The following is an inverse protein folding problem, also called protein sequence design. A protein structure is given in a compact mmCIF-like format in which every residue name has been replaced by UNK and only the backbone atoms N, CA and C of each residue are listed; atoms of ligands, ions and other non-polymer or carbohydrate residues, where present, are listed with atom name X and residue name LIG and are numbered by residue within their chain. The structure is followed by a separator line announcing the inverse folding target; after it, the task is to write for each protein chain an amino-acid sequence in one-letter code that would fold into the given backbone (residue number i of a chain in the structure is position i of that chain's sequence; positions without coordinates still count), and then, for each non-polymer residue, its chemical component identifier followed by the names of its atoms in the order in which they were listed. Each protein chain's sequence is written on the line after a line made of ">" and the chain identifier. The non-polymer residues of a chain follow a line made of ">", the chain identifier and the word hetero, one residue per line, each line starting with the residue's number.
data_IF_207899374452
#
_entry.id   IF_207899374452
#
_cell.length_a   1.000
_cell.length_b   1.000
_cell.length_c   1.000
_cell.angle_alpha   90.00
_cell.angle_beta   90.00
_cell.angle_gamma   90.00
#
_symmetry.space_group_name_H-M   'P 1'
#
loop_
_entity.id
_entity.type
_entity.pdbx_description
1 polymer ?
#
# COMPACT_ATOMS: atom_id res chain seq x y z
N UNK A 1 -23.81 17.70 5.72
CA UNK A 1 -23.16 16.35 6.12
C UNK A 1 -23.07 15.48 4.83
N UNK A 2 -21.66 15.37 3.91
CA UNK A 2 -21.05 14.68 3.05
C UNK A 2 -21.23 13.38 3.61
N UNK A 3 -21.68 12.59 3.18
CA UNK A 3 -21.24 11.13 3.57
C UNK A 3 -20.17 10.82 2.59
N UNK A 4 -19.34 10.40 2.92
CA UNK A 4 -17.62 9.83 2.21
C UNK A 4 -18.09 8.18 2.03
N UNK A 5 -19.22 7.98 1.02
CA UNK A 5 -19.22 6.31 0.91
C UNK A 5 -17.94 6.14 -0.10
N UNK A 6 -17.17 5.23 0.92
CA UNK A 6 -15.46 4.58 0.02
C UNK A 6 -16.72 3.18 -0.24
N UNK A 7 -16.69 3.04 -1.66
CA UNK A 7 -16.67 1.63 -2.14
C UNK A 7 -15.85 0.97 -2.24
N UNK A 8 -15.65 -0.26 -1.52
CA UNK A 8 -14.62 -1.23 -1.85
C UNK A 8 -14.78 -2.05 -2.78
N UNK A 9 -14.90 -2.31 -3.62
CA UNK A 9 -15.05 -3.59 -4.80
C UNK A 9 -13.84 -4.51 -4.56
N UNK A 10 -14.12 -5.07 -3.96
CA UNK A 10 -13.10 -6.27 -3.54
C UNK A 10 -12.98 -7.60 -4.81
N UNK A 11 -12.11 -7.30 -5.40
CA UNK A 11 -11.50 -8.64 -6.22
C UNK A 11 -11.56 -9.73 -5.42
N UNK A 12 -11.37 -11.02 -5.63
CA UNK A 12 -11.11 -12.12 -5.05
C UNK A 12 -9.58 -12.18 -5.10
N UNK A 13 -9.57 -11.85 -3.97
CA UNK A 13 -7.41 -12.21 -3.77
C UNK A 13 -7.54 -13.58 -3.30
N UNK A 14 -6.48 -13.95 -4.70
CA UNK A 14 -5.71 -15.48 -4.19
C UNK A 14 -5.56 -15.65 -2.66
N UNK A 15 -6.08 -16.05 -1.60
CA UNK A 15 -5.57 -16.06 -0.49
C UNK A 15 -4.41 -17.66 -0.18
N UNK A 16 -3.26 -17.08 -0.15
CA UNK A 16 -2.30 -17.90 0.39
C UNK A 16 -2.74 -18.49 1.38
N UNK A 17 -2.36 -20.21 1.91
CA UNK A 17 -2.49 -20.90 3.42
C UNK A 17 -2.41 -19.22 4.44
N UNK A 18 -3.07 -19.67 5.66
CA UNK A 18 -2.83 -19.15 6.36
C UNK A 18 -1.04 -19.52 6.94
N UNK A 19 -0.03 -17.94 7.21
CA UNK A 19 0.81 -18.03 7.43
C UNK A 19 0.20 -18.29 9.39
N UNK A 20 1.21 -19.23 9.02
CA UNK A 20 1.52 -19.61 10.73
C UNK A 20 3.13 -18.93 11.35
N UNK A 21 3.64 -18.17 12.01
CA UNK A 21 4.51 -18.00 12.37
C UNK A 21 4.84 -18.88 13.63
N UNK A 22 6.37 -19.40 14.04
CA UNK A 22 6.57 -20.34 15.08
C UNK A 22 6.16 -19.86 16.58
N UNK A 23 5.59 -20.38 17.28
CA UNK A 23 5.57 -19.77 18.67
C UNK A 23 6.54 -19.30 19.50
N UNK A 24 8.07 -19.22 19.14
CA UNK A 24 8.89 -18.23 19.87
C UNK A 24 9.11 -17.25 19.01
N UNK A 25 8.52 -16.94 18.01
CA UNK A 25 8.31 -15.15 17.36
C UNK A 25 7.83 -14.87 18.36
N UNK A 26 8.22 -13.95 19.20
CA UNK A 26 7.68 -12.77 19.51
C UNK A 26 7.50 -11.49 19.52
N UNK A 27 8.68 -11.19 18.86
CA UNK A 27 9.23 -9.54 18.18
C UNK A 27 8.99 -9.55 16.61
N UNK A 28 8.33 -8.64 15.93
CA UNK A 28 8.71 -8.66 14.83
C UNK A 28 8.82 -7.02 14.33
N UNK A 29 9.49 -7.47 13.04
CA UNK A 29 10.45 -6.28 12.21
C UNK A 29 9.41 -5.95 11.21
N UNK A 30 8.83 -4.63 10.54
CA UNK A 30 8.04 -4.22 10.10
C UNK A 30 8.99 -3.72 8.93
N UNK A 31 9.32 -3.55 7.09
CA UNK A 31 10.23 -3.36 6.67
C UNK A 31 10.32 -3.02 5.68
N UNK A 32 10.06 -1.84 4.55
CA UNK A 32 10.47 -1.48 3.38
C UNK A 32 11.52 -1.86 2.52
N UNK A 33 11.23 -2.45 1.79
CA UNK A 33 12.31 -3.27 1.24
C UNK A 33 11.50 -2.68 -0.82
N UNK A 34 10.35 -2.02 -0.53
CA UNK A 34 9.59 -1.98 -1.64
C UNK A 34 10.46 -0.21 -2.54
N UNK A 35 10.87 -0.21 -3.48
CA UNK A 35 11.14 0.83 -4.35
C UNK A 35 9.64 1.72 -4.53
N UNK A 36 9.78 3.00 -4.41
CA UNK A 36 8.21 3.74 -4.88
C UNK A 36 8.70 4.21 -6.52
N UNK A 37 7.92 3.90 -7.20
CA UNK A 37 7.59 3.91 -8.57
C UNK A 37 7.60 5.61 -9.08
N UNK A 38 8.37 6.10 -10.07
CA UNK A 38 8.70 7.63 -10.19
C UNK A 38 7.54 8.20 -10.67
N UNK A 39 7.60 9.60 -9.71
CA UNK A 39 6.58 10.81 -9.71
C UNK A 39 5.36 11.21 -10.83
N UNK A 40 5.50 10.92 -11.93
CA UNK A 40 4.52 11.00 -12.96
C UNK A 40 4.51 9.36 -13.80
N UNK A 41 4.82 8.06 -13.50
CA UNK A 41 4.40 6.54 -13.86
C UNK A 41 3.52 6.24 -13.45
N UNK A 42 1.95 5.88 -13.71
CA UNK A 42 0.98 5.07 -13.39
C UNK A 42 -0.06 5.63 -13.04
N UNK A 43 0.24 7.56 -13.32
CA UNK A 43 -1.11 8.25 -13.16
C UNK A 43 -1.74 9.02 -14.15
N UNK A 44 -2.95 9.06 -14.19
CA UNK A 44 -3.89 9.38 -16.07
C UNK A 44 -4.90 10.59 -15.60
N UNK A 45 -4.71 11.53 -15.61
CA UNK A 45 -6.03 12.46 -15.47
C UNK A 45 -6.88 12.80 -16.62
N UNK A 46 -7.75 12.60 -16.65
CA UNK A 46 -8.65 12.81 -18.02
C UNK A 46 -10.09 14.08 -17.10
N UNK A 47 -9.96 14.61 -18.19
CA UNK A 47 -10.74 16.16 -18.13
C UNK A 47 -11.56 16.29 -18.77
N UNK A 48 -12.99 16.41 -19.25
CA UNK A 48 -13.85 15.80 -20.43
C UNK A 48 -13.48 14.96 -21.49
N UNK A 49 -12.91 13.88 -20.98
CA UNK A 49 -13.02 13.05 -22.14
C UNK A 49 -11.60 13.20 -22.58
N UNK A 50 -10.83 13.91 -22.02
CA UNK A 50 -9.34 14.68 -23.01
C UNK A 50 -8.53 14.43 -21.36
N UNK A 51 -7.26 13.51 -22.02
CA UNK A 51 -6.15 12.63 -21.25
C UNK A 51 -5.55 14.02 -20.84
N UNK A 52 -5.25 15.12 -19.74
CA UNK A 52 -4.56 15.64 -19.25
C UNK A 52 -3.01 15.24 -18.86
N UNK A 53 -2.10 16.16 -19.24
CA UNK A 53 -0.83 15.15 -18.95
C UNK A 53 0.19 15.53 -17.92
N UNK A 54 -0.57 15.70 -16.79
CA UNK A 54 0.36 15.78 -15.64
C UNK A 54 -0.18 15.43 -14.08
N UNK A 55 -1.09 14.29 -14.19
CA UNK A 55 -1.27 13.89 -12.56
C UNK A 55 0.47 13.15 -12.11
N UNK A 56 0.46 13.74 -10.97
CA UNK A 56 2.12 13.45 -10.34
C UNK A 56 1.73 12.86 -9.04
N UNK A 57 2.03 11.84 -8.63
CA UNK A 57 1.98 11.44 -6.95
C UNK A 57 3.37 11.13 -6.20
N UNK A 58 3.27 11.39 -5.42
CA UNK A 58 4.37 11.22 -4.48
C UNK A 58 4.44 9.58 -3.76
N UNK A 59 4.59 8.08 -4.51
CA UNK A 59 4.49 7.00 -3.91
C UNK A 59 5.39 6.62 -2.81
N UNK A 60 6.44 7.34 -2.26
CA UNK A 60 7.29 6.90 -1.13
C UNK A 60 6.00 7.11 0.05
N UNK A 61 5.58 8.33 -0.06
CA UNK A 61 4.56 8.37 1.29
C UNK A 61 4.09 7.23 1.54
N UNK A 62 3.61 6.87 0.17
CA UNK A 62 2.36 5.77 0.59
C UNK A 62 2.94 4.54 0.93
N UNK A 63 3.93 3.92 0.43
CA UNK A 63 4.53 2.75 0.99
C UNK A 63 5.29 2.91 2.15
N UNK A 64 5.95 4.20 2.77
CA UNK A 64 5.78 4.10 4.61
C UNK A 64 4.19 4.13 5.21
N UNK A 65 3.16 4.91 4.44
CA UNK A 65 2.20 4.67 5.07
C UNK A 65 1.49 3.10 5.09
N UNK A 66 1.77 2.75 4.03
CA UNK A 66 1.72 1.15 4.31
C UNK A 66 1.84 -0.02 4.97
N UNK A 67 3.57 0.27 5.28
CA UNK A 67 4.56 -0.19 6.48
C UNK A 67 3.77 -0.05 8.09
N UNK A 68 3.42 1.56 7.92
CA UNK A 68 3.26 1.88 9.16
C UNK A 68 1.71 1.12 9.81
N UNK A 69 0.69 1.44 8.86
CA UNK A 69 -0.96 0.39 8.91
C UNK A 69 -0.17 -0.87 8.83
N UNK A 70 0.17 -1.34 8.16
CA UNK A 70 0.75 -2.85 8.85
C UNK A 70 0.71 -3.30 9.76
N UNK A 71 1.72 -2.85 10.51
CA UNK A 71 2.51 -2.54 11.52
C UNK A 71 1.21 -1.80 12.73
N UNK A 72 0.32 -0.82 12.49
CA UNK A 72 -0.17 -1.08 13.53
C UNK A 72 -1.52 -1.79 13.55
N UNK A 73 -1.84 -2.24 12.57
CA UNK A 73 -2.88 -3.67 12.43
C UNK A 73 -2.72 -4.77 13.79
N UNK A 74 -1.37 -4.98 13.26
CA UNK A 74 -0.76 -6.19 13.25
C UNK A 74 -0.72 -5.90 15.11
N UNK A 75 -0.53 -4.75 15.98
CA UNK A 75 -0.17 -4.43 17.14
C UNK A 75 -1.91 -4.53 17.48
N UNK A 76 -2.81 -4.02 16.92
CA UNK A 76 -4.07 -4.57 17.52
C UNK A 76 -4.88 -5.69 17.60
N UNK A 77 -4.17 -6.48 17.22
CA UNK A 77 -4.59 -7.90 16.91
C UNK A 77 -3.97 -8.32 18.65
N UNK A 78 -2.49 -7.63 18.90
CA UNK A 78 -2.26 -8.40 20.11
C UNK A 78 -1.41 -9.40 20.12
N UNK A 79 -1.25 -10.15 18.62
CA UNK A 79 -0.19 -11.95 18.22
C UNK A 79 1.57 -11.50 18.76
N UNK A 80 1.84 -10.72 18.68
CA UNK A 80 3.04 -10.77 18.80
C UNK A 80 3.45 -9.63 20.34
N UNK A 81 4.51 -9.85 21.59
CA UNK A 81 5.01 -9.04 22.07
C UNK A 81 5.21 -7.63 21.59
N UNK A 82 5.92 -7.44 20.58
CA UNK A 82 6.73 -6.06 20.42
C UNK A 82 6.51 -6.56 18.68
N UNK A 83 5.99 -5.06 17.65
CA UNK A 83 5.91 -4.91 16.54
C UNK A 83 6.84 -3.32 16.31
N UNK A 84 7.48 -3.83 15.62
CA UNK A 84 8.99 -2.34 15.15
C UNK A 84 9.05 -2.09 13.50
N UNK A 85 8.35 -0.82 13.72
CA UNK A 85 8.91 -0.52 12.39
C UNK A 85 10.23 -0.01 11.69
N UNK A 86 11.32 -0.35 11.11
CA UNK A 86 11.92 -0.05 10.35
C UNK A 86 12.24 0.96 9.92
N UNK A 87 12.88 2.14 9.70
CA UNK A 87 12.58 3.26 9.51
C UNK A 87 12.98 3.89 8.44
N UNK A 88 13.93 3.08 7.77
CA UNK A 88 14.65 3.26 6.22
C UNK A 88 14.52 2.07 5.41
N UNK A 89 14.36 2.58 4.51
CA UNK A 89 14.07 1.60 3.52
C UNK A 89 15.63 0.46 3.04
N UNK A 90 15.49 -0.66 2.89
CA UNK A 90 16.61 -1.29 2.47
C UNK A 90 17.09 -1.22 0.78
N UNK A 91 16.73 -0.93 0.08
CA UNK A 91 16.57 -1.03 -1.33
C UNK A 91 17.21 0.97 -1.57
N UNK A 92 18.42 0.57 -2.42
CA UNK A 92 19.02 1.94 -2.57
C UNK A 92 19.14 1.85 -4.44
N UNK A 93 18.33 0.79 -5.12
CA UNK A 93 18.28 0.86 -6.46
C UNK A 93 17.14 1.76 -7.00
N UNK A 94 16.73 1.56 -7.90
CA UNK A 94 15.38 2.46 -8.56
C UNK A 94 14.61 1.43 -9.58
N UNK A 95 14.86 0.11 -9.56
CA UNK A 95 14.22 -0.96 -9.98
C UNK A 95 12.68 -1.18 -9.36
N UNK A 96 11.48 -0.17 -9.51
CA UNK A 96 10.35 -0.43 -8.76
C UNK A 96 9.60 -1.08 -9.52
N UNK A 97 9.57 -1.65 -10.48
CA UNK A 97 8.97 -2.96 -11.03
C UNK A 97 9.15 -4.20 -10.14
N UNK A 98 10.76 -4.35 -9.44
CA UNK A 98 11.01 -5.79 -9.43
C UNK A 98 10.66 -5.94 -7.82
N UNK A 99 10.18 -6.90 -7.19
CA UNK A 99 9.75 -7.86 -5.83
C UNK A 99 10.71 -8.38 -5.66
N UNK A 100 12.47 -7.52 -5.12
CA UNK A 100 13.34 -8.31 -4.86
C UNK A 100 13.37 -8.49 -3.39
N UNK A 101 14.02 -10.01 -3.04
CA UNK A 101 13.53 -10.73 -1.69
C UNK A 101 14.55 -10.06 -0.95
N UNK A 102 14.56 -9.96 0.27
CA UNK A 102 15.75 -9.86 1.16
C UNK A 102 16.09 -11.21 1.53
N UNK A 103 17.88 -10.81 1.40
CA UNK A 103 18.62 -12.15 1.60
C UNK A 103 18.40 -12.59 3.09
N UNK A 104 18.94 -14.06 3.10
CA UNK A 104 18.74 -14.91 4.21
C UNK A 104 19.98 -13.78 5.53
N UNK A 105 21.01 -12.97 4.88
CA UNK A 105 21.90 -12.66 5.53
C UNK A 105 21.47 -11.05 6.18
N UNK A 106 20.34 -10.37 5.30
CA UNK A 106 20.31 -9.27 5.13
C UNK A 106 18.74 -9.80 6.55
N UNK A 107 18.23 -10.48 6.27
CA UNK A 107 16.79 -11.06 7.46
C UNK A 107 17.94 -10.90 8.69
N UNK A 108 19.00 -11.82 8.92
CA UNK A 108 19.48 -12.13 10.07
C UNK A 108 20.19 -10.96 10.93
N UNK A 109 20.84 -9.94 9.87
CA UNK A 109 21.14 -8.87 10.61
C UNK A 109 20.13 -7.64 10.79
N UNK A 110 19.04 -7.64 10.22
CA UNK A 110 18.13 -6.92 10.39
C UNK A 110 17.82 -7.30 12.05
N UNK A 111 17.25 -8.48 12.13
CA UNK A 111 16.80 -9.11 13.31
C UNK A 111 18.07 -8.44 14.57
N UNK A 112 18.80 -9.17 14.08
CA UNK A 112 20.17 -9.27 15.04
C UNK A 112 20.29 -7.71 15.91
N UNK A 113 20.30 -6.37 14.50
CA UNK A 113 20.34 -5.46 14.69
C UNK A 113 18.91 -4.84 15.97
N UNK A 114 17.94 -4.96 15.33
CA UNK A 114 16.92 -4.38 16.10
C UNK A 114 15.71 -5.35 17.11
N UNK A 115 16.94 -6.79 17.55
CA UNK A 115 16.24 -7.86 18.40
C UNK A 115 14.72 -8.27 18.33
N UNK A 116 15.01 -8.56 17.14
CA UNK A 116 13.44 -8.93 16.60
C UNK A 116 13.98 -10.52 15.86
N UNK A 117 12.55 -11.55 16.02
CA UNK A 117 12.65 -12.90 15.29
C UNK A 117 12.09 -13.16 14.06
N UNK A 118 11.19 -12.14 13.56
CA UNK A 118 11.15 -12.37 12.15
C UNK A 118 10.92 -10.77 11.71
N UNK A 119 10.70 -10.96 10.34
CA UNK A 119 10.41 -9.80 9.45
C UNK A 119 9.12 -9.23 8.58
N UNK A 120 8.28 -8.84 8.90
CA UNK A 120 7.36 -8.85 7.13
C UNK A 120 8.07 -7.59 6.69
N UNK A 121 8.09 -8.02 5.34
CA UNK A 121 8.66 -7.25 4.68
C UNK A 121 7.99 -6.95 3.65
N UNK A 122 7.49 -5.19 3.28
CA UNK A 122 7.19 -5.08 2.17
C UNK A 122 8.04 -5.11 1.03
N UNK A 123 7.84 -5.91 -0.16
CA UNK A 123 8.97 -5.86 -1.24
C UNK A 123 8.52 -5.53 -2.40
N UNK A 124 7.14 -5.34 -2.66
CA UNK A 124 7.14 -3.89 -4.13
C UNK A 124 5.34 -4.03 -3.41
N UNK A 125 5.46 -2.45 -3.89
CA UNK A 125 4.06 -2.15 -3.85
C UNK A 125 3.73 -1.01 -5.05
N UNK A 126 2.98 -0.89 -6.70
CA UNK A 126 2.50 -0.32 -7.20
C UNK A 126 1.07 0.33 -7.11
N UNK A 127 0.96 1.84 -7.86
CA UNK A 127 -0.18 1.99 -7.94
C UNK A 127 -0.22 2.90 -9.46
N UNK A 128 -1.67 2.18 -9.73
CA UNK A 128 -2.30 2.87 -11.20
C UNK A 128 -3.51 3.77 -10.50
N UNK A 129 -3.21 5.25 -10.98
CA UNK A 129 -4.31 5.63 -10.43
C UNK A 129 -4.52 6.61 -11.52
N UNK A 130 -6.27 6.62 -11.96
CA UNK A 130 -6.69 7.82 -12.83
C UNK A 130 -7.70 8.00 -12.13
N UNK A 131 -7.44 9.76 -12.90
CA UNK A 131 -8.45 10.57 -12.08
C UNK A 131 -9.79 11.11 -13.91
N UNK A 132 -11.05 10.41 -13.57
CA UNK A 132 -11.74 11.49 -13.98
C UNK A 132 -13.03 12.71 -13.89
N UNK A 133 -12.97 13.61 -14.83
CA UNK A 133 -13.88 14.34 -14.27
C UNK A 133 -14.72 15.01 -15.43
N UNK A 134 -16.17 14.75 -15.55
CA UNK A 134 -17.11 14.93 -16.83
C UNK A 134 -17.88 16.05 -16.35
N UNK A 135 -18.65 16.84 -16.97
CA UNK A 135 -19.25 18.25 -16.58
C UNK A 135 -20.94 17.76 -17.49
N UNK A 136 -21.41 18.18 -17.00
CA UNK A 136 -23.05 17.55 -17.15
C UNK A 136 -23.68 18.89 -17.44
N UNK A 137 -24.51 19.18 -19.07
CA UNK A 137 -25.16 19.88 -19.28
C UNK A 137 -26.26 20.51 -18.68
N UNK A 138 -26.64 20.21 -16.80
CA UNK A 138 -27.46 20.82 -15.87
C UNK A 138 -26.60 21.65 -15.34
N UNK A 139 -25.51 21.99 -15.41
CA UNK A 139 -24.30 22.58 -14.76
C UNK A 139 -23.98 22.65 -14.03
N UNK A 140 -23.72 21.08 -13.66
CA UNK A 140 -22.90 20.23 -12.30
C UNK A 140 -21.69 19.27 -12.50
N UNK A 141 -20.66 19.33 -12.03
CA UNK A 141 -19.64 17.95 -12.15
C UNK A 141 -19.27 16.92 -11.68
N UNK A 142 -18.82 15.87 -12.42
CA UNK A 142 -18.49 14.48 -11.06
C UNK A 142 -17.39 14.31 -11.58
N UNK A 143 -16.55 13.49 -10.33
CA UNK A 143 -15.13 13.12 -10.29
C UNK A 143 -14.65 12.14 -10.01
N UNK A 144 -14.07 11.53 -10.52
CA UNK A 144 -13.72 10.08 -9.86
C UNK A 144 -12.47 10.00 -9.86
N UNK A 145 -11.72 9.12 -8.51
CA UNK A 145 -10.39 8.76 -8.57
C UNK A 145 -10.23 7.58 -8.30
N UNK A 146 -9.58 6.12 -8.84
CA UNK A 146 -9.80 5.31 -9.22
C UNK A 146 -8.09 4.88 -9.07
N UNK A 147 -7.88 3.86 -8.23
CA UNK A 147 -6.54 3.13 -7.99
C UNK A 147 -6.34 2.24 -7.74
N UNK A 148 -5.39 1.67 -8.56
CA UNK A 148 -5.48 -0.02 -8.79
C UNK A 148 -4.00 -0.36 -8.06
N UNK A 149 -4.29 -1.14 -7.32
CA UNK A 149 -2.72 -1.58 -6.48
C UNK A 149 -2.48 -3.23 -6.82
N UNK A 150 -0.85 -3.21 -6.96
CA UNK A 150 -0.52 -4.61 -6.78
C UNK A 150 0.82 -4.95 -6.03
N UNK A 151 1.05 -5.49 -5.25
CA UNK A 151 1.92 -5.69 -4.14
C UNK A 151 2.72 -6.93 -3.66
N UNK A 152 3.82 -6.99 -3.47
CA UNK A 152 4.34 -8.27 -2.61
C UNK A 152 4.78 -8.02 -1.18
N UNK A 153 3.87 -8.98 0.16
CA UNK A 153 4.24 -8.46 0.99
C UNK A 153 4.85 -10.18 1.50
N UNK A 154 5.71 -10.15 2.01
CA UNK A 154 6.85 -11.43 2.57
C UNK A 154 7.04 -11.48 3.88
N UNK A 155 7.06 -12.96 4.49
CA UNK A 155 7.42 -12.88 6.00
C UNK A 155 8.81 -13.69 5.73
N UNK A 156 9.78 -13.27 6.95
CA UNK A 156 11.12 -14.03 6.82
C UNK A 156 11.11 -14.89 8.09
N UNK A 157 11.89 -15.70 8.21
CA UNK A 157 12.66 -15.86 9.91
C UNK A 157 14.17 -16.19 9.51
N UNK A 158 15.12 -15.60 10.43
CA UNK A 158 16.35 -15.71 10.28
C UNK A 158 16.89 -16.95 10.39
N UNK A 159 17.98 -17.34 9.63
CA UNK A 159 18.39 -18.63 9.30
C UNK A 159 17.74 -19.64 8.69
N UNK A 160 17.18 -19.06 7.96
CA UNK A 160 15.78 -19.94 7.05
C UNK A 160 16.59 -19.29 4.98
N UNK A 161 16.69 -20.19 4.46
CA UNK A 161 16.89 -19.56 2.82
C UNK A 161 15.84 -18.74 1.97
N UNK A 162 14.49 -19.57 2.46
CA UNK A 162 13.73 -18.96 1.77
C UNK A 162 12.75 -18.20 2.38
N UNK A 163 11.67 -17.41 2.03
CA UNK A 163 10.48 -16.41 2.70
C UNK A 163 9.62 -17.44 3.37
N UNK A 164 9.30 -17.53 4.58
CA UNK A 164 8.51 -18.09 5.18
C UNK A 164 6.95 -18.26 4.38
N UNK A 165 6.78 -17.38 4.22
CA UNK A 165 5.41 -16.30 3.26
C UNK A 165 4.99 -15.35 2.57
N UNK A 166 4.67 -15.64 1.15
CA UNK A 166 4.67 -14.65 -0.13
C UNK A 166 2.76 -14.23 -0.17
N UNK A 167 2.98 -12.77 0.35
CA UNK A 167 1.51 -12.50 -0.17
C UNK A 167 1.34 -11.65 -1.39
N UNK A 168 0.83 -11.86 -2.48
CA UNK A 168 0.39 -11.25 -3.44
C UNK A 168 -0.85 -10.14 -3.23
N UNK A 169 -0.63 -9.20 -3.63
CA UNK A 169 -1.44 -8.28 -3.33
C UNK A 169 -2.10 -7.70 -4.87
N UNK A 170 -3.25 -7.57 -4.72
CA UNK A 170 -3.69 -7.42 -5.86
C UNK A 170 -5.61 -6.27 -5.14
N UNK A 171 -5.52 -5.09 -5.68
CA UNK A 171 -7.12 -4.54 -5.12
C UNK A 171 -6.98 -2.89 -5.93
N UNK A 172 -8.59 -2.81 -5.35
CA UNK A 172 -8.29 -1.12 -5.68
C UNK A 172 -9.45 -0.48 -4.71
N UNK A 173 -9.22 0.68 -4.96
CA UNK A 173 -9.73 2.02 -4.37
C UNK A 173 -10.35 2.96 -4.99
N UNK A 174 -11.23 3.51 -4.66
CA UNK A 174 -11.92 4.37 -5.78
C UNK A 174 -13.02 5.18 -4.70
N UNK A 175 -12.80 6.88 -4.95
CA UNK A 175 -13.71 7.93 -5.26
C UNK A 175 -14.33 8.56 -6.17
N UNK A 176 -15.87 8.71 -5.54
CA UNK A 176 -16.63 9.64 -6.78
C UNK A 176 -17.06 10.54 -5.65
N UNK A 177 -17.27 12.02 -6.26
CA UNK A 177 -18.09 12.78 -5.93
C UNK A 177 -19.09 13.87 -7.32
N UNK A 178 -20.04 14.72 -6.71
CA UNK A 178 -20.64 15.52 -7.73
C UNK A 178 -20.27 16.97 -7.03
N UNK A 179 -20.16 17.71 -7.53
CA UNK A 179 -20.30 19.44 -6.86
C UNK A 179 -20.76 20.23 -8.31
N UNK A 180 -21.07 21.45 -7.62
CA UNK A 180 -21.51 22.84 -8.09
C UNK A 180 -20.65 23.09 -9.59
N UNK A 181 -19.51 23.06 -9.19
CA UNK A 181 -18.48 23.74 -9.96
C UNK A 181 -17.14 22.69 -9.18
N UNK A 182 -15.97 22.96 -10.44
CA UNK A 182 -14.69 21.95 -10.68
C UNK A 182 -13.74 22.51 -8.85
N UNK A 183 -14.19 23.89 -8.35
CA UNK A 183 -13.59 24.45 -7.12
C UNK A 183 -13.90 23.50 -6.34
N UNK A 184 -15.53 23.55 -6.05
CA UNK A 184 -16.08 22.77 -5.00
C UNK A 184 -15.10 21.27 -4.97
N UNK A 185 -15.18 20.77 -6.27
CA UNK A 185 -15.10 19.07 -6.92
C UNK A 185 -13.80 19.13 -6.00
N UNK A 186 -13.02 19.48 -6.51
CA UNK A 186 -11.50 19.87 -6.33
C UNK A 186 -11.20 19.81 -4.27
N UNK A 187 -12.50 20.37 -3.76
CA UNK A 187 -12.38 20.48 -1.96
C UNK A 187 -12.94 18.79 -1.62
N UNK A 188 -13.81 17.95 -2.50
CA UNK A 188 -14.48 16.78 -2.13
C UNK A 188 -13.66 15.74 -2.46
N UNK A 189 -12.69 15.39 -3.68
CA UNK A 189 -11.88 14.52 -4.16
C UNK A 189 -10.58 14.46 -3.33
N UNK A 190 -9.45 13.55 -3.11
CA UNK A 190 -8.87 13.45 -2.60
C UNK A 190 -7.71 14.17 -3.79
N UNK A 191 -6.55 14.66 -2.97
CA UNK A 191 -5.46 14.87 -3.99
C UNK A 191 -4.46 13.53 -4.51
N UNK A 192 -3.75 13.86 -5.34
CA UNK A 192 -3.27 12.47 -6.51
C UNK A 192 -2.15 11.66 -4.68
N UNK A 193 -1.46 12.92 -4.04
CA UNK A 193 -1.01 12.26 -2.63
C UNK A 193 -1.75 11.29 -2.15
N UNK A 194 -2.97 11.98 -1.37
CA UNK A 194 -3.63 11.92 -0.42
C UNK A 194 -4.63 10.52 -0.28
N UNK A 195 -4.89 10.42 -1.93
CA UNK A 195 -5.54 9.18 -2.80
C UNK A 195 -4.39 7.48 -2.22
N UNK A 196 -3.06 8.03 -2.57
CA UNK A 196 -2.06 7.56 -3.24
C UNK A 196 -1.69 6.93 -1.28
N UNK A 197 -1.61 7.87 -0.25
CA UNK A 197 -1.41 7.20 0.84
C UNK A 197 -2.64 6.57 1.55
N UNK A 198 -3.68 6.83 1.44
CA UNK A 198 -4.95 6.41 1.60
C UNK A 198 -4.83 5.07 0.87
N UNK A 199 -4.68 5.05 -0.40
CA UNK A 199 -4.59 3.14 -0.58
C UNK A 199 -3.29 2.36 0.10
N UNK A 200 -2.55 3.07 0.32
CA UNK A 200 -1.31 2.66 0.85
C UNK A 200 -1.70 1.89 2.46
N UNK A 201 -2.50 3.26 3.31
CA UNK A 201 -3.07 2.32 4.35
C UNK A 201 -4.08 1.69 4.30
N UNK A 202 -5.10 1.37 3.70
CA UNK A 202 -5.62 0.67 3.18
C UNK A 202 -4.91 -1.02 3.04
N UNK A 203 -3.93 -1.24 2.40
CA UNK A 203 -3.31 -2.35 1.59
C UNK A 203 -2.60 -2.70 2.87
N UNK A 204 -2.01 -2.08 4.07
CA UNK A 204 -1.45 -2.30 4.88
C UNK A 204 -2.61 -3.15 6.17
N UNK A 205 -3.74 -2.74 6.27
CA UNK A 205 -4.89 -3.37 6.56
C UNK A 205 -5.13 -4.49 6.28
N UNK A 206 -5.34 -4.55 5.51
CA UNK A 206 -5.84 -5.89 4.50
C UNK A 206 -4.76 -6.74 3.92
N UNK A 207 -3.52 -6.96 4.29
CA UNK A 207 -2.58 -7.49 4.24
C UNK A 207 -2.21 -7.86 5.72
N UNK A 208 -3.01 -7.51 6.80
CA UNK A 208 -2.47 -7.98 8.11
C UNK A 208 -3.29 -9.61 8.26
N UNK A 209 -4.51 -10.08 7.73
CA UNK A 209 -4.69 -11.28 8.30
C UNK A 209 -4.13 -12.24 7.61
N UNK A 210 -3.01 -12.06 6.58
CA UNK A 210 -2.09 -12.86 6.21
C UNK A 210 -0.79 -13.53 7.24
N UNK A 211 -1.07 -12.86 8.16
CA UNK A 211 0.33 -12.73 8.83
C UNK A 211 -0.20 -13.13 10.53
N UNK A 212 -1.26 -12.60 10.36
CA UNK A 212 -1.85 -12.97 12.09
C UNK A 212 -3.59 -13.39 12.40
N UNK A 213 -3.72 -14.19 13.30
CA UNK A 213 -5.22 -15.08 12.81
C UNK A 213 -6.32 -13.79 13.70
#
# INVERSE_FOLDING_TARGET
>A
SACNTIEYIGIETYNPAEITFPKNVDKVLIVNNAVPQPDDVGYTYNLYGTVQDTARAHADSALYDACHSLGKSIVDVSFFNDVLLYHDGTRQDTKYLVDEKLTPETVKELCRETGTDAVISLDRLLFRMEKDVVAFAEGFVVGGVDIEITGVVRGYLPGRDNPLATVYVQDSVFWSESADNMELLKLYLPSPDEALRAAGQYIGRKVTPNFVP
#
